data_IF_789272256849
#
_entry.id   IF_789272256849
#
_cell.length_a   1.000
_cell.length_b   1.000
_cell.length_c   1.000
_cell.angle_alpha   90.00
_cell.angle_beta   90.00
_cell.angle_gamma   90.00
#
_symmetry.space_group_name_H-M   'P 1'
#
loop_
_entity.id
_entity.type
_entity.pdbx_description
1 polymer ?
#
# COMPACT_ATOMS: atom_id res chain seq x y z
N UNK A 1 -28.31 32.80 13.55
CA UNK A 1 -28.24 32.06 12.72
C UNK A 1 -26.64 31.66 12.71
N UNK A 2 -25.96 30.80 12.62
CA UNK A 2 -24.75 30.09 12.59
C UNK A 2 -25.04 29.14 10.98
N UNK A 3 -24.53 29.58 10.30
CA UNK A 3 -24.36 28.68 8.60
C UNK A 3 -23.08 27.95 9.08
N UNK A 4 -23.50 26.82 9.17
CA UNK A 4 -22.51 26.00 8.79
C UNK A 4 -21.96 25.45 7.66
N UNK A 5 -20.72 26.09 7.15
CA UNK A 5 -20.65 25.95 5.85
C UNK A 5 -20.33 23.77 6.14
N UNK A 6 -20.92 23.38 4.73
CA UNK A 6 -20.28 21.99 4.70
C UNK A 6 -19.17 21.88 4.20
N UNK A 7 -18.70 21.73 4.55
CA UNK A 7 -17.12 20.72 4.78
C UNK A 7 -17.22 19.97 3.20
N UNK A 8 -16.65 20.32 2.17
CA UNK A 8 -16.41 19.61 0.95
C UNK A 8 -15.58 18.52 1.15
N UNK A 9 -16.60 17.54 1.70
CA UNK A 9 -15.99 15.90 1.98
C UNK A 9 -14.93 15.59 0.76
N UNK A 10 -13.83 15.65 0.81
CA UNK A 10 -12.68 15.35 0.21
C UNK A 10 -13.03 13.16 -0.53
N UNK A 11 -13.34 13.09 -2.17
CA UNK A 11 -13.03 12.55 -2.21
C UNK A 11 -11.97 11.37 -1.58
N UNK A 12 -12.54 10.16 -1.17
CA UNK A 12 -11.80 9.30 -0.54
C UNK A 12 -10.86 8.94 -1.65
N UNK A 13 -9.58 8.45 -1.22
CA UNK A 13 -8.10 8.29 -1.60
C UNK A 13 -8.02 6.69 -1.75
N UNK A 14 -7.30 6.05 -2.32
CA UNK A 14 -6.34 5.02 -2.42
C UNK A 14 -4.93 5.03 -1.84
N UNK A 15 -4.69 4.39 -0.63
CA UNK A 15 -3.45 4.20 -0.26
C UNK A 15 -2.82 3.14 -0.38
N UNK A 16 -1.89 3.17 -1.05
CA UNK A 16 -0.71 1.84 -1.35
C UNK A 16 0.17 1.13 -0.66
N UNK A 17 -0.28 0.38 0.58
CA UNK A 17 0.68 0.33 1.67
C UNK A 17 1.69 -1.00 1.13
N UNK A 18 3.09 -0.61 1.07
CA UNK A 18 4.07 -1.18 0.97
C UNK A 18 5.14 -1.28 1.79
N UNK A 19 5.87 -2.50 2.29
CA UNK A 19 6.93 -2.58 3.10
C UNK A 19 8.10 -3.90 3.45
N UNK A 20 8.45 -3.85 4.01
CA UNK A 20 9.43 -5.19 3.93
C UNK A 20 8.48 -6.22 4.36
N UNK A 21 9.08 -7.65 3.98
CA UNK A 21 8.68 -8.98 4.15
C UNK A 21 8.61 -9.69 6.15
N UNK A 22 9.87 -8.94 6.84
CA UNK A 22 9.72 -9.27 7.92
C UNK A 22 9.54 -7.65 9.09
N UNK A 23 9.20 -8.12 9.98
CA UNK A 23 8.14 -6.67 10.68
C UNK A 23 8.87 -6.56 12.18
N UNK A 24 10.01 -8.06 12.31
CA UNK A 24 10.89 -8.20 13.34
C UNK A 24 10.23 -8.84 14.90
N UNK A 25 10.08 -9.43 15.80
CA UNK A 25 9.35 -9.61 16.45
C UNK A 25 8.27 -8.69 16.99
N UNK A 26 7.29 -8.97 17.48
CA UNK A 26 5.61 -8.62 18.06
C UNK A 26 5.50 -7.58 16.53
N UNK A 27 5.79 -7.75 15.46
CA UNK A 27 5.52 -6.57 14.10
C UNK A 27 5.82 -5.53 14.58
N UNK A 28 6.82 -5.09 15.69
CA UNK A 28 6.96 -3.78 16.34
C UNK A 28 7.09 -2.76 15.16
N UNK A 29 8.21 -2.95 14.08
CA UNK A 29 8.93 -2.52 13.29
C UNK A 29 6.77 -1.77 12.56
N UNK A 30 5.94 -2.51 12.47
CA UNK A 30 4.51 -2.27 12.04
C UNK A 30 4.18 -1.35 12.71
N UNK A 31 3.61 -1.50 13.87
CA UNK A 31 3.42 -0.71 14.57
C UNK A 31 3.70 0.81 15.18
N UNK A 32 5.34 0.81 15.04
CA UNK A 32 5.69 1.90 15.17
C UNK A 32 5.58 3.03 13.49
N UNK A 33 5.98 2.15 12.66
CA UNK A 33 5.90 3.08 11.36
C UNK A 33 4.36 3.10 10.11
N UNK A 34 3.59 2.15 10.76
CA UNK A 34 2.59 1.95 9.43
C UNK A 34 1.62 2.41 10.31
N UNK A 35 1.32 1.91 11.79
CA UNK A 35 0.03 1.97 12.38
C UNK A 35 -0.50 3.50 12.20
N UNK A 36 0.38 4.56 12.69
CA UNK A 36 -0.08 5.76 12.29
C UNK A 36 -0.51 6.40 11.57
N UNK A 37 -0.34 6.33 10.41
CA UNK A 37 -0.71 5.98 9.04
C UNK A 37 -1.85 5.60 8.20
N UNK A 38 -1.96 4.58 8.63
CA UNK A 38 -2.92 3.58 8.28
C UNK A 38 -4.02 4.18 9.52
N UNK A 39 -3.81 4.80 10.57
CA UNK A 39 -5.12 5.47 10.95
C UNK A 39 -5.65 6.92 10.52
N UNK A 40 -4.40 7.42 10.07
CA UNK A 40 -4.63 9.13 9.56
C UNK A 40 -5.72 8.41 8.11
N UNK A 41 -5.15 7.59 7.28
CA UNK A 41 -6.10 7.26 6.12
C UNK A 41 -7.45 6.35 6.29
N UNK A 42 -7.49 5.99 7.50
CA UNK A 42 -9.08 5.46 7.82
C UNK A 42 -9.84 6.33 8.37
N UNK A 43 -9.19 7.89 9.41
CA UNK A 43 -9.37 8.74 9.58
C UNK A 43 -9.94 9.62 8.48
N UNK A 44 -9.37 9.52 6.94
CA UNK A 44 -9.93 10.68 5.93
C UNK A 44 -10.87 9.84 5.33
N UNK A 45 -11.30 8.11 5.73
CA UNK A 45 -12.07 7.37 4.78
C UNK A 45 -11.55 6.52 3.69
N UNK A 46 -10.37 6.79 3.37
CA UNK A 46 -9.64 6.01 2.09
C UNK A 46 -9.57 4.63 2.28
N UNK A 47 -9.64 4.26 0.79
CA UNK A 47 -9.24 3.02 0.52
C UNK A 47 -8.01 2.37 0.47
N UNK A 48 -7.97 1.15 0.70
CA UNK A 48 -6.11 0.36 0.52
C UNK A 48 -6.06 -0.64 -0.05
N UNK A 49 -4.94 -1.05 -1.24
CA UNK A 49 -4.35 -1.74 -1.93
C UNK A 49 -3.23 -1.93 -1.23
N UNK A 50 -3.08 -3.29 -1.09
CA UNK A 50 -1.94 -4.82 -0.70
C UNK A 50 -1.47 -5.32 -1.12
N UNK A 51 -0.46 -5.74 -1.40
CA UNK A 51 0.24 -6.64 -1.79
C UNK A 51 -0.29 -8.28 -0.83
N UNK A 52 0.14 -9.43 -1.72
CA UNK A 52 -0.50 -10.49 -1.74
C UNK A 52 0.07 -11.48 -0.30
N UNK A 53 1.61 -10.91 -0.12
CA UNK A 53 2.21 -11.48 0.62
C UNK A 53 1.93 -11.72 2.10
N UNK A 54 2.29 -13.23 2.46
CA UNK A 54 1.60 -14.04 4.07
C UNK A 54 2.14 -13.29 5.16
N UNK A 55 3.48 -12.36 5.27
CA UNK A 55 4.33 -12.04 5.82
C UNK A 55 4.59 -10.82 5.70
N UNK A 56 5.32 -10.15 6.98
CA UNK A 56 5.97 -8.58 7.30
C UNK A 56 4.62 -7.51 7.19
N UNK A 57 5.04 -6.61 6.13
CA UNK A 57 3.84 -4.81 6.32
C UNK A 57 2.61 -5.82 5.83
N UNK A 58 2.79 -6.38 4.76
CA UNK A 58 1.51 -6.84 3.59
C UNK A 58 -0.10 -7.36 4.56
N UNK A 59 1.22 -8.88 5.18
CA UNK A 59 0.22 -9.31 6.35
C UNK A 59 -0.36 -8.64 7.63
N UNK A 60 0.79 -7.75 8.40
CA UNK A 60 0.18 -6.93 9.17
C UNK A 60 -0.51 -6.17 9.11
N UNK A 61 -0.22 -5.26 7.80
CA UNK A 61 -1.74 -4.41 7.24
C UNK A 61 -3.16 -5.42 7.15
N UNK A 62 -3.16 -5.69 6.44
CA UNK A 62 -4.58 -6.57 6.29
C UNK A 62 -4.86 -7.05 7.54
N UNK A 63 -4.26 -7.70 8.80
CA UNK A 63 -4.92 -8.07 9.73
C UNK A 63 -4.94 -6.73 10.19
N UNK A 64 -4.60 -6.12 10.61
CA UNK A 64 -4.73 -4.60 11.37
C UNK A 64 -6.16 -4.36 11.10
N UNK A 65 -6.32 -3.70 9.27
CA UNK A 65 -7.35 -3.53 8.95
C UNK A 65 -8.49 -4.61 9.21
N UNK A 66 -8.90 -5.29 8.99
CA UNK A 66 -9.64 -6.44 9.14
C UNK A 66 -10.02 -6.40 10.48
N UNK A 67 -9.18 -5.92 11.78
CA UNK A 67 -9.55 -5.50 12.84
C UNK A 67 -10.13 -5.27 13.59
N UNK A 68 -10.28 -3.41 12.44
CA UNK A 68 -10.56 -2.14 12.90
C UNK A 68 -12.02 -2.40 12.36
N UNK A 69 -12.88 -1.71 12.57
CA UNK A 69 -14.56 -1.07 11.87
C UNK A 69 -14.43 -0.38 10.60
N UNK A 70 -13.48 -1.02 9.67
CA UNK A 70 -13.66 -0.66 8.06
C UNK A 70 -14.05 -1.88 7.36
N UNK A 71 -15.16 -1.38 6.45
CA UNK A 71 -15.59 -2.16 5.45
C UNK A 71 -14.46 -3.30 4.34
N UNK A 72 -14.80 -4.81 5.05
CA UNK A 72 -13.45 -5.44 4.06
C UNK A 72 -13.76 -4.87 2.45
N UNK A 73 -14.82 -4.15 1.95
CA UNK A 73 -14.77 -3.93 0.60
C UNK A 73 -13.77 -2.83 0.12
N UNK A 74 -13.48 -2.30 1.27
CA UNK A 74 -12.29 -0.78 1.31
C UNK A 74 -10.70 -1.19 1.04
N UNK A 75 -10.62 -2.12 0.80
CA UNK A 75 -9.48 -3.50 0.60
C UNK A 75 -9.19 -3.94 -0.36
N UNK A 76 -8.40 -3.74 -1.17
CA UNK A 76 -8.18 -4.65 -2.49
C UNK A 76 -6.32 -5.41 -2.65
N UNK A 77 -6.48 -6.80 -2.53
CA UNK A 77 -5.53 -7.36 -2.55
C UNK A 77 -5.56 -7.64 -4.02
N UNK A 78 -4.09 -7.12 -4.69
CA UNK A 78 -3.10 -7.51 -6.04
C UNK A 78 -2.64 -8.90 -5.85
N UNK A 79 -2.60 -9.76 -6.96
CA UNK A 79 -2.60 -10.96 -7.11
C UNK A 79 -1.96 -11.84 -8.66
N UNK A 80 -0.63 -12.06 -8.71
CA UNK A 80 -0.48 -13.00 -9.71
C UNK A 80 -1.38 -13.94 -9.62
N UNK A 81 -1.65 -14.88 -11.35
CA UNK A 81 -1.99 -15.94 -11.29
C UNK A 81 -1.88 -17.08 -10.38
N UNK A 82 -0.50 -16.94 -10.29
CA UNK A 82 0.15 -18.08 -9.66
C UNK A 82 -0.35 -17.98 -8.11
N UNK A 83 0.10 -16.80 -7.39
CA UNK A 83 -0.85 -16.49 -6.55
C UNK A 83 -2.24 -16.46 -6.26
N UNK A 84 -3.19 -16.53 -6.75
CA UNK A 84 -4.30 -16.22 -6.90
C UNK A 84 -4.78 -17.92 -6.45
N UNK A 85 -4.07 -18.95 -7.25
CA UNK A 85 -4.39 -20.11 -6.85
C UNK A 85 -4.07 -20.67 -5.46
N UNK A 86 -2.64 -20.02 -5.26
CA UNK A 86 -2.05 -20.20 -3.90
C UNK A 86 -3.36 -19.70 -2.50
N UNK A 87 -3.42 -18.50 -2.55
CA UNK A 87 -3.70 -17.52 -1.72
C UNK A 87 -5.21 -17.01 -2.18
N UNK A 88 -5.98 -16.73 -3.16
CA UNK A 88 -6.97 -16.12 -3.78
C UNK A 88 -8.21 -16.49 -2.89
N UNK A 89 -8.35 -18.03 -2.73
CA UNK A 89 -9.58 -18.39 -1.55
C UNK A 89 -9.67 -17.87 -0.22
N UNK A 90 -8.27 -17.82 0.28
CA UNK A 90 -8.07 -17.12 1.65
C UNK A 90 -8.69 -15.52 1.59
N UNK A 91 -8.20 -14.95 0.33
CA UNK A 91 -8.36 -13.28 0.81
C UNK A 91 -10.14 -12.90 0.33
N UNK A 92 -10.61 -14.15 -0.63
CA UNK A 92 -12.23 -13.62 -0.56
C UNK A 92 -12.92 -13.89 0.61
N UNK A 93 -12.47 -15.17 1.15
CA UNK A 93 -12.86 -15.84 2.58
C UNK A 93 -13.17 -14.30 3.56
N UNK A 94 -11.85 -13.58 3.24
CA UNK A 94 -11.78 -12.75 4.33
C UNK A 94 -12.86 -11.22 3.87
N UNK A 95 -13.74 -11.26 2.74
CA UNK A 95 -14.54 -10.51 2.07
C UNK A 95 -13.51 -9.55 1.42
N UNK A 96 -12.42 -8.95 0.96
CA UNK A 96 -11.76 -8.24 0.32
C UNK A 96 -11.86 -8.58 -0.73
N UNK A 97 -11.66 -7.49 -1.73
CA UNK A 97 -11.75 -7.24 -3.04
C UNK A 97 -9.98 -8.14 -3.67
N UNK A 98 -10.19 -9.25 -4.47
CA UNK A 98 -8.83 -9.69 -5.05
C UNK A 98 -8.95 -9.58 -6.63
N UNK A 99 -7.76 -9.27 -7.27
CA UNK A 99 -7.78 -8.56 -8.43
C UNK A 99 -6.41 -9.18 -8.50
N UNK A 100 -6.67 -10.40 -9.69
CA UNK A 100 -6.03 -10.86 -10.71
C UNK A 100 -5.12 -10.11 -11.49
N UNK A 101 -3.68 -9.74 -11.39
CA UNK A 101 -2.74 -8.93 -12.41
C UNK A 101 -2.79 -10.16 -13.54
N UNK A 102 -2.77 -9.43 -15.16
CA UNK A 102 -2.39 -10.54 -15.88
C UNK A 102 -1.03 -10.88 -16.04
N UNK A 103 0.05 -10.00 -15.37
CA UNK A 103 1.53 -10.03 -15.20
C UNK A 103 1.38 -11.48 -14.40
N UNK A 104 2.81 -11.97 -14.62
CA UNK A 104 3.46 -13.23 -13.40
C UNK A 104 4.16 -12.88 -12.49
N UNK A 105 4.25 -11.46 -12.82
CA UNK A 105 5.68 -11.42 -12.26
C UNK A 105 5.72 -10.92 -10.87
N UNK A 106 5.83 -10.51 -9.69
CA UNK A 106 5.88 -9.64 -8.57
C UNK A 106 5.99 -8.39 -8.90
N UNK A 107 7.40 -7.79 -9.56
CA UNK A 107 7.23 -6.69 -10.08
C UNK A 107 6.29 -6.08 -10.66
N UNK A 108 5.34 -6.88 -11.83
CA UNK A 108 4.55 -6.69 -12.57
C UNK A 108 2.96 -6.13 -11.30
N UNK A 109 2.85 -7.27 -10.82
CA UNK A 109 1.47 -6.71 -10.05
C UNK A 109 2.10 -5.38 -9.23
N UNK A 110 3.06 -4.98 -8.64
CA UNK A 110 3.53 -4.14 -7.31
C UNK A 110 3.36 -2.94 -8.56
N UNK A 111 3.63 -2.48 -9.70
CA UNK A 111 3.58 -1.77 -10.66
C UNK A 111 1.84 -1.12 -10.60
N UNK A 112 1.02 -2.72 -11.00
CA UNK A 112 -0.22 -2.50 -11.42
C UNK A 112 -0.87 -1.97 -9.61
N UNK A 113 -0.34 -2.23 -8.35
CA UNK A 113 -0.65 -1.55 -7.13
C UNK A 113 -0.22 -0.29 -7.21
N UNK A 114 0.86 0.00 -7.60
CA UNK A 114 1.53 1.35 -7.52
C UNK A 114 0.38 2.17 -8.79
N UNK A 115 -0.21 1.49 -9.91
CA UNK A 115 -0.84 2.53 -10.86
C UNK A 115 -2.33 2.97 -10.01
N UNK A 116 -2.93 1.57 -9.59
CA UNK A 116 -4.26 1.51 -8.99
C UNK A 116 -4.64 2.41 -7.63
N UNK A 117 -3.72 2.77 -7.19
CA UNK A 117 -3.63 3.84 -5.80
C UNK A 117 -3.13 5.39 -6.05
N UNK A 118 -3.51 6.03 -5.57
CA UNK A 118 -3.07 7.88 -5.49
C UNK A 118 -1.93 7.88 -4.66
N UNK A 119 -1.46 7.85 -3.14
CA UNK A 119 -0.52 7.91 -2.69
C UNK A 119 0.31 6.26 -2.29
N UNK A 120 0.95 6.29 -1.42
CA UNK A 120 2.15 5.44 -0.83
C UNK A 120 2.00 5.37 0.60
N UNK A 121 1.70 4.46 1.56
CA UNK A 121 2.00 4.23 3.06
C UNK A 121 3.11 3.06 2.99
N UNK A 122 4.46 4.04 3.19
CA UNK A 122 5.52 3.05 2.90
C UNK A 122 6.97 3.55 3.80
N UNK A 123 7.34 2.34 3.95
CA UNK A 123 8.80 2.88 4.62
C UNK A 123 9.92 1.92 4.55
N UNK A 124 10.71 2.61 3.97
CA UNK A 124 12.61 1.12 3.89
C UNK A 124 13.00 1.92 5.52
N UNK A 125 13.92 0.51 5.36
CA UNK A 125 14.63 0.79 6.41
C UNK A 125 16.06 1.59 6.65
N UNK A 126 15.94 2.37 7.10
CA UNK A 126 17.00 2.72 7.32
C UNK A 126 18.59 2.11 6.85
N UNK A 127 19.62 2.32 6.60
CA UNK A 127 20.97 1.98 6.69
C UNK A 127 21.71 1.26 8.17
N UNK A 128 21.32 2.51 9.52
CA UNK A 128 21.52 1.50 10.49
C UNK A 128 20.46 0.81 10.42
N UNK A 129 19.68 0.39 10.21
CA UNK A 129 18.24 -0.36 11.15
C UNK A 129 18.46 -1.54 9.53
N UNK A 130 18.95 -1.82 8.80
CA UNK A 130 19.10 -2.72 7.78
C UNK A 130 19.95 -3.29 8.38
N UNK A 131 21.24 -2.68 8.74
CA UNK A 131 22.61 -3.42 9.45
C UNK A 131 22.51 -3.99 10.70
N UNK A 132 21.50 -3.11 11.50
CA UNK A 132 21.12 -3.78 13.20
C UNK A 132 20.30 -5.36 12.65
N UNK A 133 19.58 -5.12 11.55
CA UNK A 133 18.58 -6.05 11.70
C UNK A 133 19.00 -7.20 11.24
N UNK A 134 19.42 -7.43 9.71
CA UNK A 134 20.06 -8.45 9.03
C UNK A 134 21.39 -8.65 9.12
N UNK A 135 22.62 -8.15 10.19
CA UNK A 135 23.65 -8.38 10.34
C UNK A 135 24.43 -8.60 8.84
N UNK A 136 25.01 -10.10 9.08
CA UNK A 136 25.93 -11.16 8.34
C UNK A 136 24.95 -10.87 6.76
N UNK A 137 23.91 -10.84 7.08
CA UNK A 137 22.45 -10.53 5.35
C UNK A 137 22.71 -9.47 5.37
N UNK A 138 23.41 -8.58 5.64
CA UNK A 138 22.85 -7.26 5.20
C UNK A 138 23.56 -6.88 4.09
N UNK A 139 23.06 -6.63 3.07
CA UNK A 139 23.60 -6.10 1.60
C UNK A 139 23.27 -4.49 0.71
N UNK A 140 24.87 -4.26 1.18
CA UNK A 140 24.74 -2.91 0.77
C UNK A 140 24.18 -2.77 -0.65
N UNK A 141 23.59 -1.65 -0.84
CA UNK A 141 22.98 -1.18 -2.62
C UNK A 141 22.10 -2.28 -2.71
N UNK A 142 21.61 -2.94 -1.74
CA UNK A 142 20.27 -3.61 -2.52
C UNK A 142 19.30 -2.75 -2.43
N UNK A 143 18.31 -2.53 -3.38
CA UNK A 143 16.93 -1.59 -3.84
C UNK A 143 15.98 -2.79 -3.25
N UNK A 144 15.44 -2.57 -2.29
CA UNK A 144 14.02 -2.90 -1.98
C UNK A 144 12.45 -2.99 -3.00
N UNK A 145 11.71 -3.43 -3.03
CA UNK A 145 10.46 -3.62 -4.04
C UNK A 145 9.98 -2.42 -3.12
N UNK A 146 9.77 -2.02 -2.01
CA UNK A 146 9.30 -0.58 -1.26
C UNK A 146 10.12 0.42 -1.91
N UNK A 147 11.46 0.30 -1.94
CA UNK A 147 11.92 1.56 -3.45
C UNK A 147 11.36 1.80 -4.07
N UNK A 148 11.72 0.52 -4.90
CA UNK A 148 11.22 0.47 -6.79
C UNK A 148 9.72 0.57 -6.54
N UNK A 149 8.86 0.83 -5.88
CA UNK A 149 7.43 1.23 -5.98
C UNK A 149 7.64 2.78 -5.58
N UNK A 150 8.34 3.60 -4.86
CA UNK A 150 8.54 4.64 -4.43
C UNK A 150 9.01 5.26 -5.42
N UNK A 151 10.25 4.88 -6.18
CA UNK A 151 10.68 5.17 -7.63
C UNK A 151 9.62 5.32 -8.57
N UNK A 152 8.83 4.40 -8.95
CA UNK A 152 7.75 4.26 -9.77
C UNK A 152 6.51 4.95 -9.52
N UNK A 153 6.38 5.69 -8.67
CA UNK A 153 5.30 6.67 -8.44
C UNK A 153 5.60 8.12 -9.22
N UNK A 154 6.78 8.25 -9.16
CA UNK A 154 7.51 9.11 -9.43
C UNK A 154 8.49 9.54 -10.38
N UNK A 155 7.92 8.60 -11.41
CA UNK A 155 8.56 8.68 -12.51
C UNK A 155 10.13 8.36 -13.01
N UNK A 156 10.36 7.71 -11.28
CA UNK A 156 12.25 7.49 -11.33
C UNK A 156 12.86 6.65 -12.70
N UNK A 157 14.03 6.48 -12.50
CA UNK A 157 14.56 5.35 -12.69
C UNK A 157 15.10 4.36 -11.97
N UNK A 158 14.98 3.00 -12.42
CA UNK A 158 15.97 2.03 -11.01
C UNK A 158 16.68 2.31 -10.45
N UNK A 159 17.90 2.86 -11.68
CA UNK A 159 19.54 2.87 -10.81
C UNK A 159 19.49 4.36 -10.73
N UNK A 160 18.69 5.07 -10.31
CA UNK A 160 18.72 6.18 -9.90
C UNK A 160 19.09 6.36 -8.43
N UNK A 161 20.02 6.98 -7.53
CA UNK A 161 20.12 6.99 -6.60
C UNK A 161 19.62 7.67 -5.78
N UNK A 162 18.85 7.10 -4.79
CA UNK A 162 17.73 8.16 -3.93
C UNK A 162 18.47 7.81 -2.24
N UNK A 163 18.44 9.30 -1.80
CA UNK A 163 18.65 8.99 -0.18
C UNK A 163 17.72 8.72 0.66
N UNK A 164 17.77 7.30 1.39
CA UNK A 164 17.12 6.71 2.02
C UNK A 164 15.90 7.81 3.15
N UNK A 165 17.02 8.87 3.65
CA UNK A 165 15.97 9.96 4.29
C UNK A 165 14.93 10.49 3.38
N UNK A 166 15.33 10.76 2.21
CA UNK A 166 14.42 11.53 1.27
C UNK A 166 13.14 10.58 0.48
N UNK A 167 13.32 9.25 1.07
CA UNK A 167 12.38 8.15 0.29
C UNK A 167 11.39 8.04 1.43
N UNK A 168 11.99 8.65 3.10
CA UNK A 168 11.23 7.69 4.37
C UNK A 168 10.57 9.40 4.41
N UNK A 169 10.94 10.76 4.08
CA UNK A 169 10.48 11.99 4.68
C UNK A 169 9.26 11.42 3.47
N UNK A 170 8.22 11.64 4.56
CA UNK A 170 6.57 11.62 4.11
C UNK A 170 6.35 12.46 2.99
N UNK A 171 5.80 11.42 1.62
CA UNK A 171 4.77 12.49 0.97
C UNK A 171 3.41 12.50 1.83
N UNK A 172 3.18 13.41 2.73
CA UNK A 172 1.61 14.13 2.83
C UNK A 172 0.95 13.68 1.84
N UNK A 173 -0.34 13.80 1.80
CA UNK A 173 -0.79 13.18 0.70
C UNK A 173 -1.06 14.87 -0.18
N UNK A 174 -0.14 14.99 -0.89
CA UNK A 174 0.01 16.24 -2.47
C UNK A 174 -1.48 16.71 -2.44
N UNK A 175 -1.64 18.05 -2.21
CA UNK A 175 -2.67 18.65 -2.83
C UNK A 175 -2.35 18.65 -4.25
N UNK A 176 -2.10 17.99 -4.95
CA UNK A 176 -1.30 18.04 -6.49
C UNK A 176 -3.03 16.92 -7.05
N UNK A 177 -4.03 17.61 -7.46
CA UNK A 177 -5.08 17.27 -8.06
C UNK A 177 -4.51 17.26 -9.84
N UNK A 178 -4.09 15.83 -9.65
CA UNK A 178 -3.65 15.35 -11.25
C UNK A 178 -5.42 14.44 -11.69
N UNK A 179 -6.14 15.40 -12.85
CA UNK A 179 -7.39 14.19 -13.28
C UNK A 179 -7.29 13.45 -13.93
N UNK A 180 -7.40 12.21 -13.16
CA UNK A 180 -7.30 10.65 -13.79
C UNK A 180 -8.44 10.62 -14.33
N UNK A 181 -8.51 10.32 -15.71
CA UNK A 181 -9.37 10.54 -16.08
C UNK A 181 -9.81 8.21 -16.29
N UNK A 182 -9.02 7.63 -15.69
CA UNK A 182 -9.29 6.26 -15.59
C UNK A 182 -10.83 5.68 -14.29
N UNK A 183 -10.69 6.68 -13.84
CA UNK A 183 -11.92 5.90 -12.50
C UNK A 183 -13.31 5.90 -13.55
N UNK A 184 -14.02 6.27 -14.58
CA UNK A 184 -15.05 6.32 -15.11
C UNK A 184 -15.39 4.50 -15.62
N UNK A 185 -14.54 4.17 -15.60
CA UNK A 185 -15.02 2.26 -15.69
C UNK A 185 -14.85 1.74 -14.37
N UNK A 186 -14.37 2.19 -13.49
CA UNK A 186 -13.94 1.14 -12.55
C UNK A 186 -15.48 1.89 -11.12
N UNK A 187 -15.93 2.30 -11.23
CA UNK A 187 -16.57 3.00 -10.51
C UNK A 187 -17.85 2.38 -10.97
N UNK A 188 -18.25 2.29 -12.14
CA UNK A 188 -19.57 1.97 -12.77
C UNK A 188 -19.51 0.16 -12.53
N UNK A 189 -18.19 -0.69 -12.11
CA UNK A 189 -18.49 -1.78 -11.61
C UNK A 189 -18.82 -1.88 -10.10
N UNK A 190 -18.28 -1.11 -9.49
CA UNK A 190 -18.42 -0.96 -8.10
C UNK A 190 -20.15 -1.02 -7.56
N UNK A 191 -20.24 0.22 -7.87
CA UNK A 191 -21.76 0.23 -7.57
C UNK A 191 -23.21 -0.61 -8.14
N UNK A 192 -22.79 -1.34 -8.95
CA UNK A 192 -24.07 -2.73 -9.44
C UNK A 192 -23.77 -3.72 -8.59
N UNK A 193 -24.43 -3.89 -7.61
CA UNK A 193 -24.71 -5.50 -7.29
C UNK A 193 -25.32 -4.72 -5.50
N UNK A 194 -26.87 -4.20 -5.90
CA UNK A 194 -27.97 -4.41 -5.05
C UNK A 194 -28.07 -5.80 -5.04
#
# INVERSE_FOLDING_TARGET
MITAAAAATAQPEIAFISGPIDTGLDKSYFHIHYVPRIQQALERGDHFVIGPIPTGVDADALAYLLAYPVSPTRIAIFVTAAEQEMWGAHFRASGVHVHVVDGQMSSERDAALTHSSTYDILRVRTRKEAKAFYGKFFRDGHVTNTERNWKRRRGMAEDEIVGLDTINQLDSPTDSRKPQSAWRSWAAAWGRRC
#
